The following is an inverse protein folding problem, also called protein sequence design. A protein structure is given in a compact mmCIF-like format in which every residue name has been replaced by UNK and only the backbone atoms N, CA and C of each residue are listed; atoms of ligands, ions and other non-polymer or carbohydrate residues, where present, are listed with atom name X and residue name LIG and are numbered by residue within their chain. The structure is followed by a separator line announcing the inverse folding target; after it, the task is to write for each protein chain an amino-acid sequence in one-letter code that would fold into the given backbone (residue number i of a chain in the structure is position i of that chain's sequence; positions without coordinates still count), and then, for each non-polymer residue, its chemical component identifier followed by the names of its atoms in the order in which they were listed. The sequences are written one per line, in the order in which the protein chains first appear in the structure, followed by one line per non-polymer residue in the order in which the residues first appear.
data_IF_157928458478
#
_entry.id   IF_157928458478
#
_cell.length_a   1.000
_cell.length_b   1.000
_cell.length_c   1.000
_cell.angle_alpha   90.00
_cell.angle_beta   90.00
_cell.angle_gamma   90.00
#
_symmetry.space_group_name_H-M   'P 1'
#
loop_
_entity.id
_entity.type
_entity.pdbx_description
1 polymer ?
#
# COMPACT_ATOMS: atom_id res chain seq x y z
N UNK A 1 -13.68 29.52 25.62
CA UNK A 1 -14.85 29.13 24.62
C UNK A 1 -15.24 29.99 23.13
N UNK A 2 -14.51 29.97 21.89
CA UNK A 2 -14.95 30.74 20.81
C UNK A 2 -15.94 30.42 20.16
N UNK A 3 -17.04 31.37 19.84
CA UNK A 3 -18.12 31.37 19.37
C UNK A 3 -18.48 31.03 17.97
N UNK A 4 -19.29 30.14 17.57
CA UNK A 4 -19.50 29.64 16.53
C UNK A 4 -20.32 30.55 15.74
N UNK A 5 -19.87 31.36 14.44
CA UNK A 5 -20.07 32.03 13.12
C UNK A 5 -21.91 31.69 13.02
N UNK A 6 -22.79 32.55 12.78
CA UNK A 6 -24.01 31.87 11.96
C UNK A 6 -23.63 31.28 10.56
N UNK A 7 -23.98 30.26 10.21
CA UNK A 7 -23.75 29.50 9.04
C UNK A 7 -24.23 30.48 8.12
N UNK A 8 -23.18 30.81 7.04
CA UNK A 8 -23.23 31.34 5.91
C UNK A 8 -23.67 30.54 4.63
N UNK A 9 -24.60 31.20 3.91
CA UNK A 9 -25.32 29.80 3.02
C UNK A 9 -24.43 28.77 2.60
N UNK A 10 -25.96 27.81 1.91
CA UNK A 10 -25.39 26.18 1.80
C UNK A 10 -24.65 26.11 0.89
N UNK A 11 -23.08 26.04 0.69
CA UNK A 11 -22.26 26.07 -0.59
C UNK A 11 -23.06 25.27 -1.31
N UNK A 12 -22.57 25.88 -2.69
CA UNK A 12 -23.25 25.27 -3.76
C UNK A 12 -21.84 24.26 -4.05
N UNK A 13 -22.86 22.25 -4.16
CA UNK A 13 -22.33 21.41 -4.36
C UNK A 13 -21.36 21.98 -5.79
N UNK A 14 -20.16 21.97 -5.91
CA UNK A 14 -19.49 21.83 -7.28
C UNK A 14 -20.09 21.13 -8.39
N UNK A 15 -20.42 21.85 -9.96
CA UNK A 15 -21.04 21.29 -10.73
C UNK A 15 -20.36 19.58 -11.47
N UNK A 16 -18.96 19.48 -11.21
CA UNK A 16 -18.11 18.59 -11.32
C UNK A 16 -16.74 18.86 -9.92
N UNK A 17 -16.53 17.53 -9.64
CA UNK A 17 -15.24 17.14 -9.42
C UNK A 17 -14.83 15.94 -10.51
N UNK A 18 -13.60 17.01 -10.92
CA UNK A 18 -12.42 16.34 -11.86
C UNK A 18 -11.67 15.22 -11.01
N UNK A 19 -11.64 14.75 -9.77
CA UNK A 19 -10.66 13.70 -9.59
C UNK A 19 -11.77 12.79 -9.27
N UNK A 20 -10.92 11.62 -9.71
CA UNK A 20 -11.63 10.25 -9.74
C UNK A 20 -12.47 10.10 -8.51
N UNK A 21 -13.06 8.91 -8.14
CA UNK A 21 -13.74 8.54 -7.20
C UNK A 21 -12.60 7.59 -6.57
N UNK A 22 -12.98 7.12 -4.91
CA UNK A 22 -11.93 6.50 -4.23
C UNK A 22 -12.04 5.43 -5.26
N UNK A 23 -11.04 3.92 -6.06
CA UNK A 23 -11.60 2.74 -5.91
C UNK A 23 -11.93 1.86 -5.15
N UNK A 24 -12.93 1.38 -6.04
CA UNK A 24 -13.89 0.04 -5.22
C UNK A 24 -12.97 -0.93 -4.85
N UNK A 25 -11.68 -1.19 -5.95
CA UNK A 25 -10.70 -2.48 -5.75
C UNK A 25 -9.54 -1.51 -6.49
N UNK A 26 -8.36 -1.94 -5.58
CA UNK A 26 -7.19 -1.79 -6.27
C UNK A 26 -6.14 -2.74 -6.92
N UNK A 27 -5.92 -2.86 -8.42
CA UNK A 27 -4.93 -3.80 -8.97
C UNK A 27 -3.80 -2.60 -9.01
N UNK A 28 -2.64 -3.51 -8.33
CA UNK A 28 -1.53 -3.28 -8.24
C UNK A 28 -0.55 -4.13 -8.89
N UNK A 29 -0.02 -3.49 -10.16
CA UNK A 29 0.90 -4.18 -10.53
C UNK A 29 2.15 -3.83 -10.59
N UNK A 30 2.52 -4.92 -9.70
CA UNK A 30 4.36 -5.28 -9.56
C UNK A 30 5.75 -5.98 -10.11
N UNK A 31 6.56 -5.04 -10.18
CA UNK A 31 7.70 -5.95 -10.52
C UNK A 31 8.69 -6.35 -9.38
N UNK A 32 8.63 -7.39 -9.48
CA UNK A 32 9.04 -8.18 -8.44
C UNK A 32 10.83 -7.65 -8.24
N UNK A 33 11.27 -7.76 -6.61
CA UNK A 33 13.01 -7.37 -6.49
C UNK A 33 12.67 -6.03 -5.53
N UNK A 34 13.72 -5.53 -5.09
CA UNK A 34 15.46 -6.13 -5.20
C UNK A 34 15.64 -7.80 -4.09
N UNK A 35 14.75 -7.90 -3.03
CA UNK A 35 14.61 -8.84 -1.80
C UNK A 35 13.66 -10.30 -2.15
N UNK A 36 13.16 -10.79 -3.59
CA UNK A 36 12.20 -11.87 -3.98
C UNK A 36 12.46 -12.90 -3.28
N UNK A 37 13.85 -13.47 -3.65
CA UNK A 37 14.72 -14.38 -3.11
C UNK A 37 14.53 -14.35 -1.62
N UNK A 38 13.81 -13.33 -0.63
CA UNK A 38 13.78 -13.85 0.56
C UNK A 38 12.61 -14.50 1.23
N UNK A 39 11.96 -14.50 -0.11
CA UNK A 39 10.22 -15.47 0.17
C UNK A 39 10.27 -16.78 -0.60
N UNK A 40 9.63 -17.81 0.23
CA UNK A 40 9.21 -18.85 -0.90
C UNK A 40 8.49 -18.69 -2.43
N UNK A 41 8.97 -19.60 -3.15
CA UNK A 41 7.76 -19.71 -4.10
C UNK A 41 6.13 -19.84 -3.61
N UNK A 42 5.66 -20.39 -2.85
CA UNK A 42 4.09 -20.25 -2.22
C UNK A 42 3.94 -19.01 -1.97
N UNK A 43 4.95 -18.01 -1.16
CA UNK A 43 4.53 -16.51 -1.01
C UNK A 43 4.24 -15.51 -2.53
N UNK A 44 4.89 -16.24 -3.32
CA UNK A 44 4.96 -15.47 -4.85
C UNK A 44 3.23 -15.41 -4.95
N UNK A 45 3.03 -17.35 -5.12
CA UNK A 45 2.08 -17.14 -5.66
C UNK A 45 1.11 -16.54 -4.31
N UNK A 46 1.04 -16.89 -3.75
CA UNK A 46 0.13 -16.26 -2.18
C UNK A 46 0.12 -14.72 -2.58
N UNK A 47 0.90 -14.21 -2.61
CA UNK A 47 0.64 -12.44 -3.28
C UNK A 47 0.04 -12.21 -4.35
N UNK A 48 0.08 -12.88 -5.35
CA UNK A 48 -0.34 -12.96 -6.85
C UNK A 48 -1.99 -13.37 -6.78
N UNK A 49 -2.38 -14.49 -6.05
CA UNK A 49 -4.22 -15.36 -6.14
C UNK A 49 -4.23 -14.72 -5.13
N UNK A 50 -4.09 -14.46 -3.87
CA UNK A 50 -4.66 -14.05 -2.71
C UNK A 50 -5.10 -12.69 -2.95
N UNK A 51 -7.05 -12.30 -1.95
CA UNK A 51 -7.46 -11.16 -2.22
C UNK A 51 -6.92 -10.64 -0.77
N UNK A 52 -6.00 -9.43 -0.78
CA UNK A 52 -6.09 -8.81 0.54
C UNK A 52 -7.40 -7.32 0.37
N UNK A 53 -7.01 -6.51 1.33
CA UNK A 53 -7.88 -5.53 1.87
C UNK A 53 -7.22 -4.16 2.40
N UNK A 54 -7.17 -3.20 2.39
CA UNK A 54 -6.83 -2.09 2.50
C UNK A 54 -7.03 -1.98 4.46
N UNK A 55 -6.15 -2.47 5.19
CA UNK A 55 -6.01 -1.74 6.77
C UNK A 55 -6.40 -0.64 7.45
N UNK A 56 -7.04 -0.93 8.38
CA UNK A 56 -7.65 0.45 9.19
C UNK A 56 -6.55 0.73 9.68
N UNK A 57 -5.44 0.47 9.66
CA UNK A 57 -4.22 1.18 10.30
C UNK A 57 -3.05 1.76 8.66
N UNK A 58 -3.87 2.25 7.83
CA UNK A 58 -3.34 2.36 6.61
C UNK A 58 -3.29 4.31 7.07
N UNK A 59 -1.96 4.70 6.17
CA UNK A 59 -1.92 6.46 6.49
C UNK A 59 -0.69 6.60 5.18
N UNK A 60 -0.39 7.78 5.47
CA UNK A 60 0.71 8.21 4.63
C UNK A 60 1.83 7.75 4.33
N UNK A 61 2.23 7.08 5.31
CA UNK A 61 3.87 6.40 5.38
C UNK A 61 3.27 4.94 4.38
N UNK A 62 2.27 4.35 4.59
CA UNK A 62 1.94 3.11 3.78
C UNK A 62 0.55 2.48 3.45
N UNK A 63 0.58 1.71 2.81
CA UNK A 63 -0.89 1.62 2.53
C UNK A 63 -0.57 -0.02 3.56
N UNK A 64 -1.33 -0.39 4.05
CA UNK A 64 -1.19 -1.71 4.81
C UNK A 64 -2.09 -2.59 4.58
N UNK A 65 -1.82 -3.88 4.39
CA UNK A 65 -2.71 -4.90 4.04
C UNK A 65 -3.17 -5.85 5.31
N UNK A 66 -4.70 -5.58 5.08
CA UNK A 66 -4.70 -7.46 5.69
C UNK A 66 -4.99 -8.58 4.12
N UNK A 67 -4.56 -9.46 5.35
CA UNK A 67 -4.39 -11.21 3.76
C UNK A 67 -3.92 -11.45 4.77
N UNK A 68 -3.70 -12.91 4.19
CA UNK A 68 -2.37 -14.04 4.30
C UNK A 68 -1.01 -13.46 4.32
N UNK A 69 -0.25 -14.02 5.30
CA UNK A 69 0.89 -13.94 5.15
C UNK A 69 1.91 -14.08 4.71
N UNK A 70 2.87 -13.79 3.81
CA UNK A 70 4.16 -14.15 3.32
C UNK A 70 4.96 -15.03 3.52
N UNK A 71 5.29 -16.16 3.69
CA UNK A 71 5.83 -16.94 3.86
C UNK A 71 7.76 -16.31 3.63
N UNK A 72 8.43 -16.06 4.50
CA UNK A 72 10.13 -16.34 4.29
C UNK A 72 10.65 -17.40 4.22
N UNK A 73 11.77 -17.70 3.32
CA UNK A 73 12.93 -18.63 2.97
C UNK A 73 14.25 -17.73 4.40
N UNK A 74 14.22 -16.63 4.94
CA UNK A 74 15.31 -16.62 5.59
C UNK A 74 14.47 -15.58 6.80
N UNK A 75 15.23 -16.19 7.82
CA UNK A 75 14.66 -15.26 9.25
C UNK A 75 15.66 -13.92 9.47
N UNK A 76 16.49 -13.95 8.68
CA UNK A 76 17.89 -13.27 8.96
C UNK A 76 17.29 -11.69 9.29
N UNK A 77 18.45 -10.69 9.61
CA UNK A 77 18.36 -9.64 9.48
C UNK A 77 18.50 -8.86 7.96
N UNK A 78 18.03 -7.85 7.63
CA UNK A 78 18.24 -6.97 6.51
C UNK A 78 18.81 -5.84 7.23
N UNK A 79 20.06 -5.50 6.91
CA UNK A 79 21.03 -4.30 7.10
C UNK A 79 19.82 -2.95 6.29
N UNK A 80 19.96 -2.00 6.90
CA UNK A 80 18.93 -0.60 6.15
C UNK A 80 19.21 -0.41 5.16
N UNK A 81 18.33 -0.65 3.97
CA UNK A 81 18.41 -0.52 2.81
C UNK A 81 17.45 0.59 2.00
N UNK A 82 17.72 1.90 1.10
CA UNK A 82 16.90 2.99 0.30
C UNK A 82 15.76 2.43 0.01
N UNK A 83 14.99 3.10 0.82
CA UNK A 83 13.09 2.71 0.29
C UNK A 83 12.97 4.10 -0.98
N UNK A 84 11.75 3.18 -1.88
CA UNK A 84 11.29 4.00 -3.19
C UNK A 84 9.56 3.90 -3.13
N UNK A 85 9.28 4.77 -3.31
CA UNK A 85 7.94 5.08 -3.25
C UNK A 85 7.08 3.88 -4.55
N UNK A 86 5.94 3.18 -3.65
CA UNK A 86 5.33 2.34 -4.19
C UNK A 86 6.15 0.80 -3.79
N UNK A 87 7.83 0.82 -2.42
CA UNK A 87 8.20 -0.40 -2.56
C UNK A 87 7.21 -1.13 -1.46
N UNK A 88 7.17 -2.57 -1.76
CA UNK A 88 6.28 -3.62 -1.22
C UNK A 88 7.32 -4.04 -0.63
N UNK A 89 7.02 -3.83 1.13
CA UNK A 89 7.82 -3.92 2.07
C UNK A 89 7.09 -5.39 2.31
N UNK A 90 7.60 -6.79 3.09
CA UNK A 90 7.03 -7.49 4.02
C UNK A 90 7.73 -7.42 5.72
N UNK A 91 7.31 -7.01 6.52
CA UNK A 91 7.32 -7.08 7.65
C UNK A 91 7.38 -8.66 8.59
N UNK A 92 7.88 -8.44 9.72
CA UNK A 92 7.93 -9.88 10.09
C UNK A 92 6.82 -10.44 10.35
N UNK A 93 5.28 -9.53 9.98
CA UNK A 93 4.24 -10.50 9.95
C UNK A 93 3.86 -10.79 9.22
N UNK A 94 4.26 -10.91 7.91
CA UNK A 94 4.46 -11.29 6.64
C UNK A 94 3.34 -10.35 5.71
N UNK A 95 2.64 -9.65 6.83
CA UNK A 95 1.82 -8.92 5.51
C UNK A 95 2.40 -7.77 4.43
N UNK A 96 2.28 -7.26 3.66
CA UNK A 96 2.93 -6.58 2.80
C UNK A 96 2.06 -5.36 2.93
N UNK A 97 3.26 -4.22 2.85
CA UNK A 97 2.88 -2.74 3.06
C UNK A 97 3.60 -1.83 1.54
N UNK A 98 2.77 -1.28 0.97
CA UNK A 98 3.30 -0.68 -0.11
C UNK A 98 3.55 1.00 0.53
N UNK A 99 4.57 1.30 0.39
CA UNK A 99 5.12 2.44 0.92
C UNK A 99 4.69 3.75 -0.32
N UNK A 100 3.89 4.86 0.73
CA UNK A 100 3.35 6.04 -0.08
C UNK A 100 4.43 7.36 0.34
N UNK A 101 3.85 8.53 -0.22
CA UNK A 101 4.72 9.56 -0.07
C UNK A 101 5.57 9.97 1.28
N UNK A 102 4.93 9.72 2.21
CA UNK A 102 5.73 10.12 3.72
C UNK A 102 6.46 9.13 4.15
N UNK A 103 7.04 7.84 2.83
CA UNK A 103 7.75 6.43 3.51
C UNK A 103 8.96 7.13 3.52
N UNK A 104 9.60 6.17 4.75
CA UNK A 104 11.39 6.59 5.19
C UNK A 104 12.00 6.39 4.38
N UNK A 105 13.63 7.34 4.47
CA UNK A 105 14.18 6.86 3.05
C UNK A 105 14.91 5.81 3.18
N UNK A 106 14.55 4.88 4.69
CA UNK A 106 15.75 3.87 4.43
C UNK A 106 14.65 2.66 5.20
N UNK A 107 14.64 1.33 5.11
CA UNK A 107 14.27 0.36 5.62
C UNK A 107 14.44 -0.90 5.74
N UNK A 108 14.08 -1.64 6.79
CA UNK A 108 15.14 -3.21 7.49
C UNK A 108 14.06 -4.54 7.48
N UNK A 109 13.32 -3.81 6.37
CA UNK A 109 12.45 -5.09 5.59
C UNK A 109 12.43 -5.92 4.45
N UNK A 110 12.72 -6.90 4.22
CA UNK A 110 13.08 -6.99 2.65
C UNK A 110 11.26 -6.44 1.55
N UNK A 111 11.58 -6.09 0.68
CA UNK A 111 11.24 -5.52 -0.18
C UNK A 111 10.68 -6.61 -1.47
N UNK A 112 9.43 -6.80 -1.98
CA UNK A 112 8.91 -7.79 -2.28
C UNK A 112 9.16 -7.68 -3.71
N UNK A 113 9.45 -6.77 -3.93
CA UNK A 113 8.91 -6.04 -5.18
C UNK A 113 8.53 -4.42 -5.51
N UNK A 114 8.01 -3.25 -6.10
CA UNK A 114 7.72 -2.04 -6.12
C UNK A 114 6.66 -1.85 -7.18
N UNK A 115 5.73 -1.55 -6.85
CA UNK A 115 4.40 -1.35 -7.59
C UNK A 115 4.65 0.11 -8.22
N UNK A 116 4.11 -0.34 -9.62
CA UNK A 116 4.41 0.75 -10.64
C UNK A 116 4.06 2.42 -10.33
N UNK A 117 4.32 3.47 -11.23
CA UNK A 117 4.48 4.24 -10.55
C UNK A 117 3.34 5.05 -10.90
N UNK A 118 2.48 4.52 -11.53
CA UNK A 118 0.99 4.70 -11.64
C UNK A 118 0.22 4.17 -10.49
N UNK A 119 0.18 3.80 -9.61
CA UNK A 119 -0.25 3.12 -8.81
C UNK A 119 -0.31 3.42 -7.26
N UNK A 120 0.53 4.33 -7.04
CA UNK A 120 0.79 5.02 -5.83
C UNK A 120 -0.53 6.09 -5.26
N UNK A 121 -1.31 6.78 -6.63
CA UNK A 121 -2.21 7.94 -6.24
C UNK A 121 -3.68 7.25 -6.31
N UNK A 122 -3.63 6.24 -6.99
CA UNK A 122 -5.41 5.23 -5.93
C UNK A 122 -4.80 4.35 -5.23
N UNK A 123 -3.83 4.09 -4.90
CA UNK A 123 -3.47 3.32 -3.78
C UNK A 123 -4.10 4.49 -2.43
N UNK A 124 -3.10 6.08 -2.33
CA UNK A 124 -3.43 6.80 -1.43
C UNK A 124 -4.93 7.60 -1.58
N UNK A 125 -5.46 7.05 -2.29
CA UNK A 125 -7.19 7.14 -2.18
C UNK A 125 -8.12 6.24 -1.77
N UNK A 126 -7.69 4.46 -1.50
CA UNK A 126 -8.56 3.58 -1.34
C UNK A 126 -8.67 4.16 0.20
N UNK A 127 -9.83 3.62 0.47
CA UNK A 127 -10.69 3.84 1.78
C UNK A 127 -9.95 1.82 2.29
N UNK A 128 -10.65 2.32 3.79
CA UNK A 128 -9.98 0.77 4.78
C UNK A 128 -10.78 -0.09 4.21
N UNK A 129 -10.45 -1.08 3.89
CA UNK A 129 -11.64 -2.82 3.27
C UNK A 129 -11.75 -2.90 1.80
N UNK A 130 -11.18 -1.80 0.69
CA UNK A 130 -10.82 -2.35 -0.04
C UNK A 130 -10.01 -3.23 -0.90
N UNK A 131 -10.66 -4.02 -1.11
CA UNK A 131 -10.07 -5.21 -2.12
C UNK A 131 -8.78 -4.60 -2.90
N UNK A 132 -7.58 -5.28 -2.66
CA UNK A 132 -6.50 -5.21 -3.49
C UNK A 132 -6.15 -6.09 -4.13
N UNK A 133 -4.96 -6.65 -5.06
CA UNK A 133 -4.56 -7.35 -6.18
C UNK A 133 -3.55 -7.16 -6.88
N UNK A 134 -2.90 -7.74 -6.07
CA UNK A 134 -0.82 -7.57 -6.98
C UNK A 134 -0.95 -8.98 -8.12
N UNK A 135 -0.48 -7.93 -9.32
CA UNK A 135 -0.18 -8.22 -10.16
C UNK A 135 0.92 -8.67 -10.81
N UNK A 136 1.61 -9.31 -11.23
CA UNK A 136 3.10 -9.23 -12.26
C UNK A 136 2.64 -8.31 -13.51
N UNK A 137 3.50 -7.27 -13.31
CA UNK A 137 3.63 -6.28 -14.33
C UNK A 137 4.92 -6.94 -15.16
#
# INVERSE_FOLDING_TARGET
VLPLGAPAHQPALPDAAPWPAPPTELTLPLRLGPRTDWFTPTALRTLTSATYRVSQHSNRIGLRTEGPPLERVSAGELPSEGMVLGAVQVPPDGRPVVFLHDHPTTGGYPVIGVVAETAPAAAAQAAAGTPIRFTLG
#
